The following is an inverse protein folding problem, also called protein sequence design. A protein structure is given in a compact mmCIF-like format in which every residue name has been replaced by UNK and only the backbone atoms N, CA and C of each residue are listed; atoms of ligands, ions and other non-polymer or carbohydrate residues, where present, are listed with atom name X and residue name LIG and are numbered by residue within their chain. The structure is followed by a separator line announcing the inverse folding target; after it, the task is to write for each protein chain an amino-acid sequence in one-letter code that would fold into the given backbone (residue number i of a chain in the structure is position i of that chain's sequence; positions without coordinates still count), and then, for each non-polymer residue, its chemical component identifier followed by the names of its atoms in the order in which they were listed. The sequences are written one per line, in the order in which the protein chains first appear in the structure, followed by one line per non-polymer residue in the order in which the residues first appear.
data_IF_036986413500
#
_entry.id   IF_036986413500
#
_cell.length_a   1.000
_cell.length_b   1.000
_cell.length_c   1.000
_cell.angle_alpha   90.00
_cell.angle_beta   90.00
_cell.angle_gamma   90.00
#
_symmetry.space_group_name_H-M   'P 1'
#
loop_
_entity.id
_entity.type
_entity.pdbx_description
1 polymer ?
#
# COMPACT_ATOMS: atom_id res chain seq x y z
N UNK A 1 17.57 16.27 -55.68
CA UNK A 1 17.25 16.99 -54.99
C UNK A 1 17.29 16.79 -53.62
N UNK A 2 18.55 15.55 -53.34
CA UNK A 2 19.70 16.58 -52.85
C UNK A 2 19.25 17.25 -51.41
N UNK A 3 19.75 17.21 -50.33
CA UNK A 3 21.34 16.07 -50.00
C UNK A 3 21.37 15.83 -48.16
N UNK A 4 22.17 14.68 -47.87
CA UNK A 4 23.15 14.56 -46.93
C UNK A 4 23.60 16.34 -46.24
N UNK A 5 23.50 16.25 -45.41
CA UNK A 5 24.94 16.81 -44.71
C UNK A 5 25.22 16.66 -43.22
N UNK A 6 26.48 16.17 -42.68
CA UNK A 6 27.31 15.82 -41.49
C UNK A 6 27.98 16.94 -40.85
N UNK A 7 28.38 16.40 -39.46
CA UNK A 7 29.46 17.42 -39.08
C UNK A 7 29.12 18.41 -38.48
N UNK A 8 30.13 19.21 -37.55
CA UNK A 8 30.97 18.62 -36.44
C UNK A 8 30.77 19.79 -35.19
N UNK A 9 31.29 19.52 -34.07
CA UNK A 9 31.46 19.62 -32.42
C UNK A 9 32.04 21.21 -32.71
N UNK A 10 31.56 22.19 -31.59
CA UNK A 10 32.88 22.87 -30.61
C UNK A 10 32.66 22.81 -29.27
N UNK A 11 33.37 22.80 -28.11
CA UNK A 11 32.95 23.05 -26.55
C UNK A 11 32.77 24.77 -26.37
N UNK A 12 32.56 24.64 -25.19
CA UNK A 12 32.04 26.01 -24.43
C UNK A 12 31.53 26.06 -23.10
N UNK A 13 31.88 25.80 -22.04
CA UNK A 13 32.02 26.59 -20.58
C UNK A 13 30.81 26.97 -20.09
N UNK A 14 30.57 26.34 -18.63
CA UNK A 14 29.65 27.34 -17.98
C UNK A 14 29.03 26.52 -16.57
N UNK A 15 30.18 26.38 -15.73
CA UNK A 15 29.92 25.82 -14.14
C UNK A 15 28.21 27.09 -14.02
N UNK A 16 26.81 26.87 -14.04
CA UNK A 16 25.98 27.29 -13.18
C UNK A 16 25.19 26.09 -11.95
N UNK A 17 24.66 26.15 -11.58
CA UNK A 17 24.00 25.57 -10.54
C UNK A 17 22.67 24.90 -11.35
N UNK A 18 22.93 23.11 -11.69
CA UNK A 18 21.88 22.81 -12.55
C UNK A 18 21.02 22.86 -10.83
N UNK A 19 19.98 23.13 -10.86
CA UNK A 19 18.66 23.05 -10.11
C UNK A 19 18.07 21.58 -10.56
N UNK A 20 18.61 20.36 -10.61
CA UNK A 20 17.95 19.15 -10.88
C UNK A 20 16.82 19.01 -10.85
N UNK A 21 15.74 19.42 -11.76
CA UNK A 21 14.35 19.67 -11.72
C UNK A 21 13.60 18.21 -11.11
N UNK A 22 13.23 18.04 -10.21
CA UNK A 22 12.59 16.59 -9.28
C UNK A 22 11.78 15.92 -10.72
N UNK A 23 12.02 14.52 -11.00
CA UNK A 23 11.35 14.20 -12.07
C UNK A 23 9.72 14.09 -11.27
N UNK A 24 9.09 14.86 -12.87
CA UNK A 24 7.85 14.86 -12.93
C UNK A 24 6.72 13.94 -13.21
N UNK A 25 7.11 12.61 -12.87
CA UNK A 25 6.19 11.88 -12.49
C UNK A 25 6.65 10.44 -11.90
N UNK A 26 6.96 11.39 -10.02
CA UNK A 26 6.54 10.65 -9.07
C UNK A 26 5.59 9.28 -8.47
N UNK A 27 6.42 8.39 -9.35
CA UNK A 27 5.57 6.59 -8.72
C UNK A 27 5.37 6.55 -7.27
N UNK A 28 4.44 6.32 -7.05
CA UNK A 28 3.92 6.31 -5.64
C UNK A 28 4.31 5.27 -5.01
N UNK A 29 5.64 5.50 -3.69
CA UNK A 29 5.86 4.69 -3.10
C UNK A 29 5.57 3.70 -2.36
N UNK A 30 4.83 2.30 -2.47
CA UNK A 30 4.06 1.62 -1.40
C UNK A 30 5.32 1.00 -0.53
N UNK A 31 5.49 1.23 1.03
CA UNK A 31 6.55 0.74 1.53
C UNK A 31 5.93 0.15 2.73
N UNK A 32 6.18 -0.91 2.49
CA UNK A 32 5.56 -1.79 3.91
C UNK A 32 6.52 -1.37 5.19
N UNK A 33 6.27 -1.57 6.34
CA UNK A 33 6.81 -1.77 7.42
C UNK A 33 6.80 -3.03 8.23
N UNK A 34 8.13 -3.65 8.55
CA UNK A 34 8.31 -4.93 9.26
C UNK A 34 7.79 -4.65 10.57
N UNK A 35 7.12 -5.46 11.46
CA UNK A 35 7.15 -5.45 12.98
C UNK A 35 7.95 -6.76 12.97
N UNK A 36 9.53 -6.29 13.36
CA UNK A 36 10.03 -7.24 14.04
C UNK A 36 9.85 -7.43 15.02
N UNK A 37 9.09 -8.96 15.40
CA UNK A 37 8.57 -9.31 16.85
C UNK A 37 9.79 -10.05 17.15
N UNK A 38 11.07 -9.84 16.79
CA UNK A 38 12.04 -10.73 17.16
C UNK A 38 13.30 -9.88 17.47
N UNK A 39 13.43 -8.68 17.91
CA UNK A 39 14.25 -7.64 18.68
C UNK A 39 13.97 -7.48 19.85
N UNK A 40 12.69 -8.02 20.87
CA UNK A 40 12.41 -7.95 22.08
C UNK A 40 13.09 -9.14 22.46
N UNK A 41 14.22 -8.70 23.36
CA UNK A 41 15.42 -9.65 24.40
C UNK A 41 14.99 -9.07 25.93
N UNK A 42 13.39 -9.00 26.07
CA UNK A 42 12.54 -8.24 27.60
C UNK A 42 11.98 -9.27 27.71
N UNK A 43 12.37 -10.01 28.96
CA UNK A 43 11.99 -10.71 30.17
C UNK A 43 10.92 -10.07 30.93
N UNK A 44 9.65 -10.04 30.16
CA UNK A 44 8.53 -9.11 31.18
C UNK A 44 7.71 -8.85 30.44
N UNK A 45 6.11 -9.11 30.90
CA UNK A 45 4.95 -8.70 30.29
C UNK A 45 4.47 -6.91 30.50
N UNK A 46 6.11 -6.48 30.60
CA UNK A 46 6.00 -4.52 30.41
C UNK A 46 5.90 -3.98 28.98
N UNK A 47 5.13 -3.67 28.82
CA UNK A 47 5.16 -2.37 28.09
C UNK A 47 5.63 -1.53 26.74
N UNK A 48 6.56 -2.66 26.41
CA UNK A 48 7.57 -2.21 25.21
C UNK A 48 6.35 -2.98 24.08
N UNK A 49 6.18 -1.56 23.21
CA UNK A 49 5.70 -2.18 21.66
C UNK A 49 6.71 -2.57 20.98
N UNK A 50 6.90 -3.49 19.77
CA UNK A 50 8.14 -4.05 19.29
C UNK A 50 8.29 -2.99 18.70
N UNK A 51 9.79 -2.90 18.01
CA UNK A 51 10.39 -1.85 17.41
C UNK A 51 9.83 -1.96 16.27
N UNK A 52 10.00 -0.41 14.95
CA UNK A 52 9.64 -0.83 14.04
C UNK A 52 10.98 -0.92 13.21
N UNK A 53 10.95 -1.64 12.24
CA UNK A 53 11.82 -1.71 10.82
C UNK A 53 12.15 -0.62 9.80
N UNK A 54 13.45 0.07 9.86
CA UNK A 54 13.36 0.85 8.90
C UNK A 54 14.56 0.99 8.04
N UNK A 55 14.32 1.25 6.78
CA UNK A 55 15.63 1.82 5.75
C UNK A 55 15.65 2.78 5.39
N UNK A 56 16.86 3.49 5.12
CA UNK A 56 17.74 4.88 4.66
C UNK A 56 16.07 5.76 4.53
N UNK A 57 15.51 5.06 3.13
CA UNK A 57 14.49 5.53 2.57
C UNK A 57 13.22 5.91 2.93
N UNK A 58 13.17 5.41 3.69
CA UNK A 58 11.91 5.41 4.69
C UNK A 58 11.73 6.60 6.20
N UNK A 59 13.80 6.89 6.22
CA UNK A 59 13.99 7.20 7.31
C UNK A 59 13.71 8.71 6.85
N UNK A 60 14.66 9.36 4.92
CA UNK A 60 14.31 10.19 4.52
C UNK A 60 12.89 10.48 4.44
N UNK A 61 11.94 9.80 4.14
CA UNK A 61 10.68 10.19 3.54
C UNK A 61 9.49 10.77 4.97
N UNK A 62 10.07 10.32 5.90
CA UNK A 62 9.51 10.57 7.46
C UNK A 62 10.11 11.45 8.18
N UNK A 63 11.33 12.32 7.65
CA UNK A 63 12.30 12.93 7.96
C UNK A 63 11.67 14.80 7.42
N UNK A 64 11.29 13.95 5.94
CA UNK A 64 10.83 15.68 4.92
C UNK A 64 8.81 15.28 5.03
N UNK A 65 8.58 14.91 6.31
CA UNK A 65 7.06 15.01 6.73
C UNK A 65 5.92 14.33 5.25
N UNK A 66 6.28 13.17 5.18
CA UNK A 66 5.67 12.21 4.02
C UNK A 66 4.24 11.87 4.56
N UNK A 67 3.30 11.76 3.81
CA UNK A 67 2.51 11.34 4.42
C UNK A 67 1.91 10.20 4.53
N UNK A 68 1.66 9.38 5.86
CA UNK A 68 1.69 8.38 6.44
C UNK A 68 0.49 7.36 6.49
N UNK A 69 0.27 6.91 5.48
CA UNK A 69 -1.03 6.01 5.44
C UNK A 69 -0.74 4.66 6.11
N UNK A 70 -1.80 3.79 7.05
CA UNK A 70 -1.93 2.46 7.11
C UNK A 70 -2.71 1.82 7.20
N UNK A 71 -2.64 0.57 6.03
CA UNK A 71 -3.66 -0.19 5.66
C UNK A 71 -4.50 -1.35 6.73
N UNK A 72 -5.66 -0.73 7.38
CA UNK A 72 -5.64 -1.91 8.38
C UNK A 72 -7.12 -2.42 7.69
N UNK A 73 -7.26 -3.92 8.31
CA UNK A 73 -8.27 -4.90 8.06
C UNK A 73 -9.33 -5.43 9.54
N UNK A 74 -9.09 -4.59 10.34
CA UNK A 74 -9.48 -5.42 11.87
C UNK A 74 -8.74 -6.33 12.25
N UNK A 75 -7.88 -6.43 10.98
CA UNK A 75 -6.44 -7.71 12.18
C UNK A 75 -6.02 -7.36 12.80
N UNK A 76 -5.77 -8.40 14.05
CA UNK A 76 -3.85 -8.06 15.20
C UNK A 76 -2.89 -7.19 14.33
N UNK A 77 -2.08 -7.69 13.31
CA UNK A 77 -0.95 -7.49 12.60
C UNK A 77 -1.13 -6.12 12.45
N UNK A 78 -2.23 -6.03 11.75
CA UNK A 78 -2.91 -4.07 10.95
C UNK A 78 -2.75 -3.42 12.51
N UNK A 79 -3.64 -3.77 13.64
CA UNK A 79 -3.71 -3.28 14.77
C UNK A 79 -2.59 -2.91 15.59
N UNK A 80 -1.81 -3.63 15.99
CA UNK A 80 0.00 -4.08 15.96
C UNK A 80 1.17 -2.74 15.29
N UNK A 81 0.99 -2.77 14.24
CA UNK A 81 1.36 -2.03 13.31
C UNK A 81 1.27 -0.42 13.36
N UNK A 82 -0.06 -0.27 13.48
CA UNK A 82 -0.84 1.07 13.49
C UNK A 82 0.01 1.53 14.80
N UNK A 83 -0.14 0.82 16.03
CA UNK A 83 0.44 1.38 17.50
C UNK A 83 1.74 1.34 17.39
N UNK A 84 2.50 1.04 16.91
CA UNK A 84 3.80 0.84 16.84
C UNK A 84 4.28 2.00 16.48
N UNK A 85 3.91 2.13 14.74
CA UNK A 85 3.86 3.28 13.72
C UNK A 85 3.61 4.80 14.52
N UNK A 86 2.43 4.75 15.00
CA UNK A 86 1.83 6.06 16.03
C UNK A 86 3.11 6.01 16.64
N UNK A 87 3.54 5.58 17.74
CA UNK A 87 4.30 5.41 18.96
C UNK A 87 5.91 6.12 18.42
N UNK A 88 5.90 5.74 17.47
CA UNK A 88 7.29 5.88 16.35
C UNK A 88 7.25 7.40 15.90
N UNK A 89 6.13 7.86 15.25
CA UNK A 89 6.13 9.03 14.68
C UNK A 89 6.17 10.32 15.99
N UNK A 90 5.25 9.63 16.73
CA UNK A 90 5.33 10.80 17.87
C UNK A 90 7.15 11.08 18.76
N UNK A 91 7.46 9.69 18.74
CA UNK A 91 8.88 9.59 19.03
C UNK A 91 9.80 10.55 18.06
N UNK A 92 9.62 10.80 16.71
CA UNK A 92 10.75 11.83 16.07
C UNK A 92 10.07 12.77 15.99
N UNK A 93 8.97 13.72 16.15
CA UNK A 93 7.97 14.75 16.13
C UNK A 93 7.82 14.59 14.98
N UNK A 94 7.46 13.69 13.88
CA UNK A 94 6.34 13.52 12.79
C UNK A 94 5.48 14.74 12.67
N UNK A 95 5.95 15.94 11.78
CA UNK A 95 4.59 16.57 11.33
C UNK A 95 3.99 16.42 10.28
N UNK A 96 4.26 15.25 9.66
CA UNK A 96 3.89 14.81 8.26
C UNK A 96 1.71 14.54 8.55
N UNK A 97 1.08 14.40 7.70
CA UNK A 97 -0.49 13.94 7.58
C UNK A 97 -0.55 12.24 7.98
N UNK A 98 -1.40 12.11 8.68
CA UNK A 98 -1.45 10.23 9.41
C UNK A 98 -2.62 9.95 9.08
N UNK A 99 -2.81 8.85 8.61
CA UNK A 99 -4.25 8.20 8.38
C UNK A 99 -4.38 6.71 8.35
N UNK A 100 -5.39 6.74 8.64
CA UNK A 100 -6.07 4.85 8.13
C UNK A 100 -6.38 4.49 7.17
N UNK A 101 -5.95 3.95 6.56
CA UNK A 101 -7.16 3.36 5.38
C UNK A 101 -7.42 2.20 5.41
N UNK A 102 -9.13 1.60 5.27
CA UNK A 102 -9.27 0.47 5.30
C UNK A 102 -10.14 0.03 3.73
N UNK A 103 -10.47 -1.22 3.71
CA UNK A 103 -10.91 -1.64 1.96
C UNK A 103 -12.24 -2.35 2.75
N UNK A 104 -13.11 -1.92 2.69
CA UNK A 104 -14.19 -2.16 2.83
C UNK A 104 -14.77 -3.26 2.03
N UNK A 105 -14.73 -4.61 1.96
CA UNK A 105 -14.99 -5.53 0.91
C UNK A 105 -16.44 -5.92 0.57
N UNK A 106 -17.28 -4.90 1.86
CA UNK A 106 -19.07 -5.53 1.92
C UNK A 106 -19.27 -7.24 2.07
N UNK A 107 -20.35 -7.68 1.97
CA UNK A 107 -20.95 -8.55 2.69
C UNK A 107 -19.37 -9.93 2.76
N UNK A 108 -18.62 -9.85 2.63
CA UNK A 108 -17.87 -11.10 2.72
C UNK A 108 -16.69 -10.46 3.59
N UNK A 109 -16.48 -9.84 4.23
CA UNK A 109 -15.87 -9.03 5.65
C UNK A 109 -16.93 -9.72 6.85
N UNK A 110 -16.09 -9.64 8.09
CA UNK A 110 -16.09 -10.17 9.35
C UNK A 110 -17.30 -8.92 10.20
N UNK A 111 -18.65 -9.30 10.55
CA UNK A 111 -19.18 -8.18 10.99
C UNK A 111 -18.21 -7.37 11.78
N UNK A 112 -17.09 -7.51 12.56
CA UNK A 112 -16.39 -6.77 13.82
C UNK A 112 -15.30 -6.32 12.88
N UNK A 113 -15.26 -6.49 11.43
CA UNK A 113 -14.01 -5.68 10.70
C UNK A 113 -14.10 -4.46 11.10
N UNK A 114 -14.69 -3.63 10.41
CA UNK A 114 -14.78 -2.19 10.27
C UNK A 114 -15.21 -1.70 11.96
N UNK A 115 -16.07 -2.32 12.87
CA UNK A 115 -16.22 -1.81 13.96
C UNK A 115 -14.46 -1.97 14.62
N UNK A 116 -13.81 -2.94 14.31
CA UNK A 116 -12.09 -2.83 15.12
C UNK A 116 -11.22 -2.10 14.44
N UNK A 117 -11.37 -1.35 13.36
CA UNK A 117 -10.68 -0.47 12.55
C UNK A 117 -11.02 0.77 13.12
N UNK A 118 -12.38 0.90 13.82
CA UNK A 118 -13.24 2.15 14.02
C UNK A 118 -12.49 2.22 15.16
N UNK A 119 -12.41 1.32 16.23
CA UNK A 119 -11.74 1.53 17.46
C UNK A 119 -10.58 1.58 17.46
N UNK A 120 -9.58 0.89 16.62
CA UNK A 120 -7.94 1.63 16.86
C UNK A 120 -7.66 2.88 16.21
N UNK A 121 -8.65 3.62 15.49
CA UNK A 121 -8.94 4.97 14.59
C UNK A 121 -8.82 5.80 15.83
N UNK A 122 -9.68 5.33 16.58
CA UNK A 122 -10.53 6.29 18.02
C UNK A 122 -8.79 6.25 18.94
N UNK A 123 -8.70 5.17 19.51
CA UNK A 123 -7.29 4.70 20.31
C UNK A 123 -6.37 5.45 20.43
N UNK A 124 -5.89 5.54 18.69
CA UNK A 124 -4.48 6.22 18.29
C UNK A 124 -4.79 7.56 17.67
N UNK A 125 -6.16 8.16 17.69
CA UNK A 125 -6.39 9.53 17.42
C UNK A 125 -6.32 10.03 15.80
N UNK A 126 -6.48 8.86 14.82
CA UNK A 126 -6.28 8.99 13.59
C UNK A 126 -7.80 8.88 12.74
N UNK A 127 -7.32 9.58 11.47
CA UNK A 127 -8.40 9.54 10.69
C UNK A 127 -8.84 8.36 10.34
N UNK A 128 -9.67 7.43 9.73
CA UNK A 128 -10.35 6.26 9.26
C UNK A 128 -10.70 7.07 7.83
N UNK A 129 -10.39 6.59 6.97
CA UNK A 129 -10.41 6.58 5.39
C UNK A 129 -11.21 5.19 5.45
N UNK A 130 -12.52 4.82 4.51
CA UNK A 130 -13.23 4.09 4.49
C UNK A 130 -12.78 3.69 2.93
N UNK A 131 -12.95 2.82 2.09
CA UNK A 131 -12.60 2.49 0.90
C UNK A 131 -13.42 1.83 0.53
N UNK A 132 -14.32 1.84 -0.88
CA UNK A 132 -15.60 0.68 -1.43
C UNK A 132 -14.93 0.59 -2.55
N UNK A 133 -14.96 -0.58 -3.23
CA UNK A 133 -15.11 -0.44 -4.96
C UNK A 133 -16.50 -0.13 -5.68
N UNK A 134 -16.69 0.87 -6.32
CA UNK A 134 -17.64 1.52 -6.56
C UNK A 134 -18.87 0.25 -7.69
N UNK A 135 -18.57 -0.76 -8.37
CA UNK A 135 -18.86 -1.52 -9.09
C UNK A 135 -19.29 -2.89 -8.26
N UNK A 136 -19.65 -2.73 -6.88
CA UNK A 136 -19.87 -3.74 -6.04
C UNK A 136 -18.62 -4.49 -5.55
N UNK A 137 -19.18 -5.50 -4.54
CA UNK A 137 -18.30 -6.29 -3.69
C UNK A 137 -17.62 -7.25 -3.88
N UNK A 138 -16.88 -8.22 -3.48
CA UNK A 138 -16.10 -9.28 -4.34
C UNK A 138 -17.02 -10.54 -4.78
N UNK A 139 -18.13 -10.65 -4.24
CA UNK A 139 -19.40 -11.49 -4.77
C UNK A 139 -20.21 -11.12 -5.74
N UNK A 140 -20.51 -9.74 -6.34
CA UNK A 140 -21.19 -8.90 -7.29
C UNK A 140 -20.08 -9.61 -8.36
N UNK A 141 -18.48 -9.06 -7.91
CA UNK A 141 -17.74 -9.44 -9.00
C UNK A 141 -17.52 -10.85 -9.43
N UNK A 142 -17.61 -11.73 -8.60
CA UNK A 142 -18.00 -13.13 -8.68
C UNK A 142 -19.17 -13.55 -9.82
N UNK A 143 -20.50 -12.94 -9.14
CA UNK A 143 -22.08 -12.76 -10.31
C UNK A 143 -21.72 -12.43 -11.21
N UNK A 144 -21.05 -11.44 -11.86
CA UNK A 144 -20.78 -11.23 -13.09
C UNK A 144 -19.56 -11.87 -13.66
N UNK A 145 -18.75 -12.35 -13.40
CA UNK A 145 -17.92 -13.44 -13.84
C UNK A 145 -18.30 -14.50 -14.36
N UNK A 146 -19.33 -15.09 -13.97
CA UNK A 146 -20.60 -16.07 -13.60
C UNK A 146 -20.91 -16.37 -14.56
N UNK A 147 -22.03 -14.91 -14.88
CA UNK A 147 -22.78 -14.51 -15.73
C UNK A 147 -22.14 -14.61 -17.28
N UNK A 148 -21.31 -13.65 -17.33
CA UNK A 148 -20.44 -13.44 -18.42
C UNK A 148 -20.14 -14.96 -19.16
N UNK A 149 -19.09 -15.81 -18.30
CA UNK A 149 -18.69 -17.00 -18.94
C UNK A 149 -19.61 -17.84 -19.36
N UNK A 150 -20.96 -18.19 -18.36
CA UNK A 150 -22.17 -18.62 -18.93
C UNK A 150 -22.77 -17.84 -20.55
N UNK A 151 -22.89 -16.69 -21.09
CA UNK A 151 -22.87 -16.39 -22.00
C UNK A 151 -22.06 -16.44 -22.88
N UNK A 152 -21.10 -16.31 -22.75
CA UNK A 152 -19.92 -17.09 -23.87
C UNK A 152 -20.13 -18.58 -24.27
N UNK A 153 -20.08 -19.64 -23.04
CA UNK A 153 -19.68 -20.77 -23.73
C UNK A 153 -21.30 -20.90 -24.48
N UNK A 154 -22.67 -20.50 -24.04
CA UNK A 154 -23.88 -21.25 -24.48
C UNK A 154 -23.70 -20.30 -26.12
N UNK A 155 -22.91 -18.99 -26.40
CA UNK A 155 -22.57 -18.68 -27.76
C UNK A 155 -21.43 -19.34 -28.61
N UNK A 156 -21.67 -20.34 -27.92
CA UNK A 156 -20.06 -21.42 -28.35
C UNK A 156 -18.41 -20.57 -28.72
N UNK A 157 -18.76 -19.20 -28.25
CA UNK A 157 -17.42 -18.27 -28.30
C UNK A 157 -16.01 -18.83 -27.22
N UNK A 158 -16.44 -19.97 -26.25
CA UNK A 158 -15.35 -20.54 -25.65
C UNK A 158 -15.90 -21.80 -25.36
N UNK A 159 -14.76 -22.72 -25.32
CA UNK A 159 -15.11 -24.62 -25.27
C UNK A 159 -15.14 -24.94 -23.56
N UNK A 160 -15.16 -23.73 -22.76
CA UNK A 160 -15.01 -24.11 -21.14
C UNK A 160 -15.74 -23.02 -20.39
N UNK A 161 -16.45 -23.13 -19.44
CA UNK A 161 -17.16 -22.62 -18.14
C UNK A 161 -15.82 -22.11 -17.23
N UNK A 162 -15.56 -21.11 -17.29
CA UNK A 162 -14.43 -20.76 -16.34
C UNK A 162 -15.23 -20.58 -14.82
N UNK A 163 -14.72 -21.17 -13.67
CA UNK A 163 -15.05 -21.07 -12.31
C UNK A 163 -14.96 -19.13 -11.56
N UNK A 164 -15.72 -19.01 -11.49
CA UNK A 164 -15.89 -17.72 -10.95
C UNK A 164 -15.39 -16.98 -9.63
N UNK A 165 -14.91 -17.68 -9.18
CA UNK A 165 -14.08 -17.46 -7.52
C UNK A 165 -12.59 -17.05 -7.43
N UNK A 166 -12.25 -16.37 -6.81
CA UNK A 166 -10.60 -16.08 -6.62
C UNK A 166 -9.96 -17.27 -6.05
N UNK A 167 -8.66 -17.16 -7.03
CA UNK A 167 -7.70 -18.07 -6.89
C UNK A 167 -6.75 -17.56 -6.84
N UNK A 168 -5.17 -18.16 -6.17
CA UNK A 168 -4.24 -17.81 -5.75
C UNK A 168 -3.31 -16.72 -7.40
N UNK A 169 -4.11 -16.96 -8.27
CA UNK A 169 -3.46 -16.59 -9.68
C UNK A 169 -4.67 -15.20 -9.74
N UNK A 170 -5.72 -15.28 -9.37
CA UNK A 170 -6.56 -14.49 -9.41
C UNK A 170 -7.39 -13.59 -8.65
N UNK A 171 -6.22 -13.11 -7.87
CA UNK A 171 -6.35 -12.39 -6.16
C UNK A 171 -7.49 -11.08 -6.12
N UNK A 172 -8.97 -11.46 -6.79
CA UNK A 172 -9.84 -10.28 -6.74
C UNK A 172 -9.98 -9.46 -6.28
N UNK A 173 -10.14 -9.96 -4.80
CA UNK A 173 -9.93 -9.69 -3.24
C UNK A 173 -8.97 -8.72 -2.61
N UNK A 174 -8.02 -8.75 -3.46
CA UNK A 174 -6.41 -8.18 -3.11
C UNK A 174 -6.56 -6.85 -4.46
N UNK A 175 -6.25 -7.31 -5.56
CA UNK A 175 -5.54 -6.20 -6.22
C UNK A 175 -6.13 -5.36 -7.05
N UNK A 176 -7.67 -5.90 -7.41
CA UNK A 176 -9.17 -4.99 -7.40
C UNK A 176 -9.88 -4.56 -6.41
N UNK A 177 -10.02 -4.89 -5.36
CA UNK A 177 -10.60 -3.75 -3.80
C UNK A 177 -9.83 -3.97 -2.66
N UNK A 178 -8.80 -3.73 -2.89
CA UNK A 178 -7.65 -3.44 -1.79
C UNK A 178 -6.85 -2.44 -1.92
N UNK A 179 -5.58 -2.93 -3.23
CA UNK A 179 -4.56 -2.56 -3.62
C UNK A 179 -5.17 -0.86 -4.65
N UNK A 180 -5.91 -1.91 -5.97
CA UNK A 180 -6.21 -0.45 -6.62
C UNK A 180 -6.71 0.54 -6.17
N UNK A 181 -7.80 -0.07 -4.84
CA UNK A 181 -8.78 1.32 -4.72
C UNK A 181 -8.16 2.24 -3.43
N UNK A 182 -6.95 1.67 -2.58
CA UNK A 182 -6.58 2.11 -1.91
C UNK A 182 -5.37 2.98 -2.01
N UNK A 183 -4.89 2.63 -3.42
CA UNK A 183 -3.77 3.69 -4.14
C UNK A 183 -4.20 4.52 -4.47
N UNK A 184 -5.63 4.35 -5.34
CA UNK A 184 -6.35 5.37 -5.90
C UNK A 184 -7.03 6.73 -5.10
N UNK A 185 -7.17 6.25 -3.64
CA UNK A 185 -7.52 7.36 -2.92
C UNK A 185 -6.53 8.08 -2.07
N UNK A 186 -5.60 7.05 -1.67
CA UNK A 186 -4.35 7.63 -1.06
C UNK A 186 -3.32 8.70 -2.24
N UNK A 187 -3.35 8.63 -3.49
CA UNK A 187 -2.92 9.29 -4.72
C UNK A 187 -3.87 10.48 -5.07
N UNK A 188 -5.25 10.45 -4.69
CA UNK A 188 -5.76 11.80 -4.70
C UNK A 188 -5.94 12.65 -3.45
N UNK A 189 -5.62 11.73 -2.42
CA UNK A 189 -5.93 12.97 -1.01
C UNK A 189 -4.47 13.57 -0.86
N UNK A 190 -3.20 12.73 -0.86
CA UNK A 190 -1.86 13.46 -1.26
C UNK A 190 -1.71 13.59 -2.27
N UNK A 191 -2.12 14.04 -3.38
CA UNK A 191 -1.64 15.27 -4.61
C UNK A 191 -0.26 15.75 -4.43
N UNK A 192 0.35 15.50 -5.06
CA UNK A 192 2.17 16.35 -5.20
C UNK A 192 2.55 15.65 -3.95
N UNK A 193 2.39 14.86 -3.22
CA UNK A 193 2.75 14.94 -1.93
C UNK A 193 3.95 13.23 -1.71
N UNK A 194 4.98 13.03 -1.08
CA UNK A 194 5.36 11.89 -1.10
C UNK A 194 4.36 10.72 -0.14
N UNK A 195 4.31 9.59 0.19
CA UNK A 195 3.00 9.00 0.46
C UNK A 195 3.88 7.41 0.67
N UNK A 196 3.95 7.36 2.12
CA UNK A 196 4.34 6.56 3.24
C UNK A 196 3.07 5.24 3.27
N UNK A 197 3.13 4.08 2.47
CA UNK A 197 2.13 3.12 2.47
C UNK A 197 1.92 2.02 2.87
N UNK A 198 1.93 2.02 4.21
CA UNK A 198 2.60 1.14 5.33
C UNK A 198 1.43 -0.49 5.32
N UNK A 199 1.81 -1.74 5.34
CA UNK A 199 1.29 -2.86 5.52
C UNK A 199 1.52 -3.73 7.07
N UNK A 200 1.06 -4.09 7.63
CA UNK A 200 1.22 -5.24 8.82
C UNK A 200 1.42 -6.33 8.27
N UNK A 201 2.86 -6.37 7.93
CA UNK A 201 3.71 -7.88 7.50
C UNK A 201 4.25 -8.71 8.49
N UNK A 202 3.75 -9.76 8.73
CA UNK A 202 4.18 -10.41 10.04
C UNK A 202 5.36 -11.59 8.87
N UNK A 203 6.90 -11.63 9.33
CA UNK A 203 7.54 -12.68 8.76
C UNK A 203 7.54 -14.39 9.03
N UNK A 204 6.89 -14.33 9.98
CA UNK A 204 6.50 -15.62 10.44
C UNK A 204 5.20 -16.53 9.91
N UNK A 205 4.56 -15.62 9.19
CA UNK A 205 2.88 -15.98 8.77
C UNK A 205 3.05 -17.02 7.57
N UNK A 206 4.57 -16.64 6.69
CA UNK A 206 4.83 -17.60 5.67
C UNK A 206 6.21 -17.35 5.11
N UNK A 207 6.64 -18.88 4.50
CA UNK A 207 7.76 -18.75 3.66
C UNK A 207 7.75 -17.02 2.67
N UNK A 208 6.47 -16.89 1.43
CA UNK A 208 6.35 -15.67 1.21
C UNK A 208 7.03 -14.04 1.87
N UNK A 209 6.30 -14.59 3.23
CA UNK A 209 6.53 -12.79 3.87
C UNK A 209 7.52 -13.11 4.50
N UNK A 210 8.27 -14.05 5.00
CA UNK A 210 10.06 -13.97 5.34
C UNK A 210 10.75 -13.80 4.80
N UNK A 211 10.85 -13.81 3.32
CA UNK A 211 11.07 -13.21 2.41
C UNK A 211 11.35 -11.98 1.85
N UNK A 212 9.93 -11.23 2.30
CA UNK A 212 9.88 -10.20 1.77
C UNK A 212 10.60 -9.02 2.55
N UNK A 213 10.94 -7.98 1.77
CA UNK A 213 11.77 -6.85 2.30
C UNK A 213 11.34 -5.69 3.38
N UNK A 214 11.74 -5.00 3.74
CA UNK A 214 11.06 -3.67 5.07
C UNK A 214 10.60 -3.14 3.54
N UNK A 215 11.18 -2.45 2.96
CA UNK A 215 10.91 -1.42 1.94
C UNK A 215 11.17 -2.15 0.69
N UNK A 216 10.60 -2.30 -0.55
CA UNK A 216 10.99 -2.56 -2.04
C UNK A 216 11.64 -1.39 -2.06
N UNK A 217 13.10 -1.95 -3.02
CA UNK A 217 14.35 -1.17 -3.18
C UNK A 217 13.25 -0.01 -4.74
N UNK A 218 13.30 1.13 -4.40
CA UNK A 218 12.80 1.72 -6.05
C UNK A 218 14.17 2.42 -6.45
N UNK A 219 14.39 1.75 -7.69
CA UNK A 219 15.55 2.09 -8.41
C UNK A 219 14.24 3.10 -9.38
#
# INVERSE_FOLDING_TARGET
MDAFCSASAEQGRGDSERCVPLPTKRRQGILALDIDANTATGTGWDSECPPIALTPEVERLLAADAAVAIGVSGGKDSGAVAIAVDRHLKAIGHAGPRILIHADLGRVEWRDSLPACQRLAEGIGWDLVIVRRQAGDLLHRWHGRWANNVARYAALECVQVIVPWSTPSMRFCTSEMKTRIIASALAKRFSGRPILNITGIRRQESANRRGKPISPHYA
#
